data_IF_607060823874
#
_entry.id   IF_607060823874
#
_cell.length_a   1.000
_cell.length_b   1.000
_cell.length_c   1.000
_cell.angle_alpha   90.00
_cell.angle_beta   90.00
_cell.angle_gamma   90.00
#
_symmetry.space_group_name_H-M   'P 1'
#
loop_
_entity.id
_entity.type
_entity.pdbx_description
1 polymer ?
#
# COMPACT_ATOMS: atom_id res chain seq x y z
N UNK A 1 -15.91 15.02 -6.31
CA UNK A 1 -15.23 13.70 -7.24
C UNK A 1 -15.35 13.64 -8.32
N UNK A 2 -14.79 13.54 -9.14
CA UNK A 2 -14.88 13.14 -10.79
C UNK A 2 -14.19 11.64 -10.24
N UNK A 3 -14.92 10.41 -10.72
CA UNK A 3 -14.73 9.20 -10.27
C UNK A 3 -14.44 8.47 -12.32
N UNK A 4 -12.92 8.59 -12.78
CA UNK A 4 -13.22 7.55 -14.10
C UNK A 4 -14.65 6.16 -14.00
N UNK A 5 -15.08 6.29 -15.19
CA UNK A 5 -15.75 5.39 -15.18
C UNK A 5 -15.72 3.81 -14.93
N UNK A 6 -14.15 3.75 -15.62
CA UNK A 6 -13.85 2.07 -14.84
C UNK A 6 -13.29 2.17 -13.75
N UNK A 7 -13.43 2.67 -13.12
CA UNK A 7 -13.31 2.74 -11.20
C UNK A 7 -14.60 2.58 -10.26
N UNK A 8 -15.00 1.07 -10.73
CA UNK A 8 -16.31 0.63 -9.88
C UNK A 8 -16.09 0.52 -8.53
N UNK A 9 -17.01 0.82 -7.69
CA UNK A 9 -17.02 0.53 -6.59
C UNK A 9 -16.31 -0.49 -5.92
N UNK A 10 -15.37 -0.40 -5.12
CA UNK A 10 -14.91 -1.37 -4.35
C UNK A 10 -13.46 -1.43 -5.00
N UNK A 11 -13.30 -0.98 -6.27
CA UNK A 11 -11.56 -1.35 -6.98
C UNK A 11 -10.43 -0.55 -6.43
N UNK A 12 -10.83 0.16 -5.09
CA UNK A 12 -9.28 0.88 -5.34
C UNK A 12 -9.37 0.14 -3.66
N UNK A 13 -8.33 -0.31 -3.19
CA UNK A 13 -7.72 -0.32 -2.23
C UNK A 13 -6.71 0.77 -1.60
N UNK A 14 -6.60 1.11 -0.17
CA UNK A 14 -6.36 2.27 0.56
C UNK A 14 -5.31 1.90 2.00
N UNK A 15 -3.91 2.11 2.21
CA UNK A 15 -3.24 1.69 2.87
C UNK A 15 -3.04 3.35 3.75
N UNK A 16 -3.62 3.72 5.00
CA UNK A 16 -3.59 4.62 5.66
C UNK A 16 -1.85 5.19 6.32
N UNK A 17 -1.25 6.13 6.52
CA UNK A 17 -0.24 6.30 7.79
C UNK A 17 -0.46 5.32 8.93
N UNK A 18 -0.02 4.38 9.16
CA UNK A 18 -0.05 3.83 10.60
C UNK A 18 -0.12 4.93 11.81
N UNK A 19 -1.26 4.71 12.94
CA UNK A 19 -0.59 5.57 13.59
C UNK A 19 -0.94 4.73 15.14
N UNK A 20 -0.15 5.17 15.90
CA UNK A 20 -0.37 4.19 17.63
C UNK A 20 -1.73 3.58 17.79
N UNK A 21 -2.59 4.27 17.85
CA UNK A 21 -3.97 3.74 18.59
C UNK A 21 -4.58 2.74 17.12
N UNK A 22 -4.24 2.20 15.66
CA UNK A 22 -4.33 1.41 15.08
C UNK A 22 -3.27 -0.43 15.24
N UNK A 23 -1.25 0.39 15.97
CA UNK A 23 -1.14 -1.09 16.32
C UNK A 23 -1.30 -2.30 17.62
N UNK A 24 -2.24 -1.17 18.26
CA UNK A 24 -2.63 -1.87 19.82
C UNK A 24 -3.93 -2.86 19.46
N UNK A 25 -4.28 -2.63 17.96
CA UNK A 25 -5.85 -3.40 17.92
C UNK A 25 -5.98 -4.78 18.33
N UNK A 26 -7.28 -5.27 19.38
CA UNK A 26 -7.40 -6.33 19.65
C UNK A 26 -7.94 -7.31 18.69
N UNK A 27 -6.92 -7.90 17.39
CA UNK A 27 -7.86 -9.17 16.63
C UNK A 27 -5.92 -9.22 16.10
N UNK A 28 -6.78 -10.77 15.27
CA UNK A 28 -6.31 -11.36 15.10
C UNK A 28 -6.09 -11.00 14.01
N UNK A 29 -4.42 -11.64 13.23
CA UNK A 29 -4.25 -11.19 11.53
C UNK A 29 -4.96 -11.45 10.92
N UNK A 30 -5.57 -12.57 10.47
CA UNK A 30 -6.53 -12.98 9.63
C UNK A 30 -8.15 -12.09 9.84
N UNK A 31 -8.67 -12.05 10.73
CA UNK A 31 -9.68 -10.74 10.94
C UNK A 31 -9.59 -9.76 10.45
N UNK A 32 -8.28 -9.09 11.12
CA UNK A 32 -7.67 -7.58 10.35
C UNK A 32 -7.71 -7.87 8.85
N UNK A 33 -7.32 -8.83 8.27
CA UNK A 33 -6.75 -8.96 6.86
C UNK A 33 -8.54 -9.12 6.22
N UNK A 34 -9.18 -9.46 6.90
CA UNK A 34 -11.07 -9.88 6.14
C UNK A 34 -11.50 -8.99 6.41
N UNK A 35 -11.18 -7.93 7.30
CA UNK A 35 -11.71 -6.61 7.08
C UNK A 35 -12.01 -5.76 5.81
N UNK A 36 -10.66 -6.53 5.21
CA UNK A 36 -10.81 -4.97 3.98
C UNK A 36 -11.82 -5.38 2.78
N UNK A 37 -12.69 -6.34 3.30
CA UNK A 37 -13.53 -7.51 2.12
C UNK A 37 -14.59 -6.90 2.65
N UNK A 38 -14.99 -5.73 3.78
CA UNK A 38 -16.10 -4.84 4.04
C UNK A 38 -16.44 -4.50 3.25
N UNK A 39 -16.01 -3.61 2.21
CA UNK A 39 -16.89 -2.78 1.16
C UNK A 39 -17.46 -3.92 -0.22
N UNK A 40 -17.47 -5.16 0.01
CA UNK A 40 -17.91 -5.78 -0.94
C UNK A 40 -18.91 -7.05 -0.50
N UNK A 41 -19.22 -6.58 0.98
CA UNK A 41 -20.28 -7.45 1.80
C UNK A 41 -21.89 -6.96 1.03
N UNK A 42 -22.00 -5.65 0.85
CA UNK A 42 -23.51 -5.53 0.73
C UNK A 42 -24.21 -5.28 2.31
N UNK A 43 -25.21 -5.88 1.96
CA UNK A 43 -26.39 -6.42 3.16
C UNK A 43 -25.99 -7.37 4.00
N UNK A 44 -24.82 -8.23 3.43
CA UNK A 44 -25.10 -9.26 4.23
C UNK A 44 -24.07 -9.83 5.76
N UNK A 45 -24.45 -10.00 6.48
CA UNK A 45 -23.85 -10.44 7.59
C UNK A 45 -22.57 -11.33 8.21
N UNK A 46 -22.55 -11.75 7.40
CA UNK A 46 -20.96 -13.04 7.14
C UNK A 46 -20.40 -13.10 5.89
N UNK A 47 -19.05 -13.11 5.76
CA UNK A 47 -17.94 -13.07 4.75
C UNK A 47 -18.67 -14.69 4.26
N UNK A 48 -18.33 -14.76 2.60
CA UNK A 48 -18.61 -15.27 1.71
C UNK A 48 -17.51 -16.43 2.10
N UNK A 49 -17.66 -17.78 1.06
CA UNK A 49 -15.68 -18.60 1.16
C UNK A 49 -14.88 -17.64 0.06
N UNK A 50 -15.10 -17.42 -0.87
CA UNK A 50 -14.46 -16.46 -1.85
C UNK A 50 -13.67 -14.78 -1.05
N UNK A 51 -14.40 -14.70 -0.10
CA UNK A 51 -13.71 -13.42 0.52
C UNK A 51 -12.86 -13.72 1.65
N UNK A 52 -13.17 -14.88 2.56
CA UNK A 52 -12.06 -15.88 3.47
C UNK A 52 -11.20 -16.50 2.68
N UNK A 53 -11.24 -17.13 1.39
CA UNK A 53 -10.35 -17.21 0.43
C UNK A 53 -9.24 -16.28 -0.17
N UNK A 54 -10.17 -14.73 -0.43
CA UNK A 54 -9.02 -14.09 -0.91
C UNK A 54 -8.11 -13.82 0.48
N UNK A 55 -8.57 -13.45 1.60
CA UNK A 55 -7.86 -13.15 2.43
C UNK A 55 -6.56 -13.88 2.86
N UNK A 56 -7.09 -14.84 2.87
CA UNK A 56 -6.19 -16.34 2.56
C UNK A 56 -4.71 -16.32 1.98
N UNK A 57 -4.83 -16.40 -0.16
CA UNK A 57 -4.36 -16.00 -0.61
C UNK A 57 -3.34 -14.81 -0.67
N UNK A 58 -4.03 -13.63 -0.12
CA UNK A 58 -3.32 -12.51 -0.10
C UNK A 58 -2.64 -12.34 1.52
N UNK A 59 -2.70 -13.13 2.48
CA UNK A 59 -1.95 -13.42 3.47
C UNK A 59 -0.73 -13.93 3.08
N UNK A 60 -0.66 -15.26 2.07
CA UNK A 60 0.46 -15.97 1.37
C UNK A 60 1.19 -15.22 0.38
N UNK A 61 0.55 -14.76 0.15
CA UNK A 61 1.84 -13.55 -1.29
C UNK A 61 2.65 -12.34 -0.30
N UNK A 62 1.91 -12.62 0.94
CA UNK A 62 2.66 -11.26 1.38
C UNK A 62 3.65 -12.33 2.74
N UNK A 63 3.68 -13.39 2.70
CA UNK A 63 4.56 -13.80 3.71
C UNK A 63 4.44 -14.16 4.76
N UNK A 64 2.81 -13.84 5.37
CA UNK A 64 1.66 -13.55 6.48
C UNK A 64 1.11 -14.97 7.06
N UNK A 65 1.20 -15.92 6.12
CA UNK A 65 -0.03 -17.11 6.39
C UNK A 65 0.03 -17.73 7.55
N UNK A 66 1.39 -17.84 8.22
CA UNK A 66 1.65 -18.49 9.65
C UNK A 66 1.05 -17.72 10.50
N UNK A 67 1.42 -16.29 10.27
CA UNK A 67 0.46 -15.59 11.55
C UNK A 67 -0.94 -15.00 11.36
N UNK A 68 -1.78 -15.93 11.13
CA UNK A 68 -3.05 -16.11 10.70
C UNK A 68 -3.76 -15.41 11.98
N UNK A 69 -3.41 -16.83 13.04
CA UNK A 69 -4.74 -16.85 14.53
C UNK A 69 -3.38 -15.95 15.43
N UNK A 70 -2.39 -15.19 15.21
CA UNK A 70 -1.58 -14.44 16.08
C UNK A 70 -2.46 -13.22 16.77
N UNK A 71 -2.10 -12.42 17.71
CA UNK A 71 -2.68 -11.05 17.73
C UNK A 71 -2.15 -10.33 17.03
N UNK A 72 -2.63 -9.28 16.37
CA UNK A 72 -2.23 -8.29 15.75
C UNK A 72 -1.08 -7.77 16.73
N UNK A 73 -1.50 -7.34 17.44
CA UNK A 73 -0.47 -6.22 18.51
C UNK A 73 0.67 -6.59 18.63
N UNK A 74 1.18 -8.07 19.00
CA UNK A 74 1.91 -8.49 18.92
C UNK A 74 3.30 -8.48 17.74
N UNK A 75 2.75 -8.18 16.73
CA UNK A 75 3.43 -8.31 15.34
C UNK A 75 4.32 -7.29 15.27
N UNK A 76 5.75 -7.12 14.97
CA UNK A 76 6.48 -6.65 14.48
C UNK A 76 6.65 -5.36 13.64
N UNK A 77 6.96 -4.33 13.33
CA UNK A 77 6.12 -3.15 12.86
C UNK A 77 6.39 -3.80 10.91
N UNK A 78 7.65 -4.25 10.51
CA UNK A 78 7.28 -4.50 9.35
C UNK A 78 6.40 -6.05 9.41
N UNK A 79 6.02 -6.84 10.13
CA UNK A 79 5.00 -7.82 9.79
C UNK A 79 3.38 -6.72 9.68
N UNK A 80 3.22 -6.12 10.77
CA UNK A 80 1.68 -5.19 10.74
C UNK A 80 1.66 -4.22 9.54
N UNK A 81 2.60 -3.93 9.08
CA UNK A 81 2.15 -3.29 7.65
C UNK A 81 1.90 -4.18 6.83
N UNK A 82 2.68 -5.41 6.55
CA UNK A 82 2.10 -6.20 5.61
C UNK A 82 0.88 -7.26 5.86
N UNK A 83 0.73 -7.40 7.04
CA UNK A 83 -0.91 -7.27 7.83
C UNK A 83 -1.93 -5.84 6.65
N UNK A 84 -1.54 -5.04 7.37
CA UNK A 84 -2.55 -4.14 6.78
C UNK A 84 -2.87 -3.99 4.79
N UNK A 85 -1.13 -4.03 4.01
CA UNK A 85 -1.20 -4.24 2.95
C UNK A 85 -2.37 -5.09 2.20
N UNK A 86 -2.23 -6.83 2.96
CA UNK A 86 -2.79 -7.70 2.77
C UNK A 86 -4.70 -7.24 2.91
N UNK A 87 -4.53 -6.49 3.98
CA UNK A 87 -6.40 -5.72 4.10
C UNK A 87 -6.67 -4.82 2.61
N UNK A 88 -5.33 -4.36 2.77
CA UNK A 88 -5.77 -3.21 1.59
C UNK A 88 -5.91 -3.91 0.07
N UNK A 89 -5.26 -5.24 -0.18
CA UNK A 89 -5.62 -5.76 -1.14
C UNK A 89 -6.51 -6.58 -1.49
N UNK A 90 -7.56 -6.94 -0.34
CA UNK A 90 -8.18 -7.37 -0.17
C UNK A 90 -9.77 -6.65 -0.40
N UNK A 91 -9.53 -5.45 -0.36
CA UNK A 91 -10.52 -4.25 -0.71
C UNK A 91 -10.31 -3.91 -2.44
N UNK A 92 -8.50 -3.93 -3.18
CA UNK A 92 -8.46 -3.55 -4.25
C UNK A 92 -8.67 -4.36 -5.56
N UNK A 93 -8.88 -4.19 -6.38
CA UNK A 93 -9.26 -4.77 -7.66
C UNK A 93 -8.19 -4.38 -8.97
N UNK A 94 -8.16 -3.33 -9.39
CA UNK A 94 -7.20 -1.96 -9.88
C UNK A 94 -6.02 -1.32 -9.39
N UNK A 95 -6.41 -0.66 -8.62
CA UNK A 95 -5.60 0.80 -7.88
C UNK A 95 -5.62 -0.12 -6.49
N UNK A 96 -4.39 0.80 -5.53
CA UNK A 96 -3.72 0.52 -4.49
C UNK A 96 -3.07 2.59 -4.37
N UNK A 97 -3.78 2.46 -3.04
CA UNK A 97 -2.86 3.71 -3.07
C UNK A 97 -2.71 3.74 -1.21
N UNK A 98 -1.37 4.06 -1.32
CA UNK A 98 -0.49 3.82 -0.11
C UNK A 98 -0.10 5.33 0.39
N UNK A 99 -0.19 5.73 1.66
CA UNK A 99 0.11 7.01 2.52
C UNK A 99 1.26 6.50 3.69
N UNK A 100 2.75 6.27 3.15
CA UNK A 100 4.03 6.36 4.00
C UNK A 100 3.85 5.08 4.26
N UNK A 101 3.67 3.93 3.42
CA UNK A 101 3.90 2.79 3.79
C UNK A 101 5.25 2.49 4.52
N UNK A 102 6.40 2.62 4.06
CA UNK A 102 7.71 2.46 4.28
C UNK A 102 8.06 3.15 6.00
N UNK A 103 7.48 3.99 6.58
CA UNK A 103 7.53 5.07 7.69
C UNK A 103 7.67 3.91 9.11
N UNK A 104 9.08 4.17 9.55
CA UNK A 104 9.61 3.21 10.51
C UNK A 104 9.74 1.71 10.08
N UNK A 105 9.83 1.24 9.17
CA UNK A 105 9.93 0.13 8.65
C UNK A 105 11.89 -0.17 9.13
N UNK A 106 12.27 -1.20 9.07
CA UNK A 106 13.78 -1.55 8.89
C UNK A 106 14.11 -1.27 7.42
N UNK A 107 15.75 -0.85 7.00
CA UNK A 107 15.98 -0.89 5.31
C UNK A 107 15.39 -2.03 4.83
N UNK A 108 15.50 -3.37 5.68
CA UNK A 108 15.39 -4.74 4.72
C UNK A 108 13.96 -5.31 4.57
N UNK A 109 12.75 -4.28 5.69
CA UNK A 109 11.75 -4.72 5.82
C UNK A 109 10.72 -3.97 4.60
N UNK A 110 11.36 -2.51 4.48
CA UNK A 110 11.50 -1.61 3.27
C UNK A 110 11.60 -2.21 1.64
N UNK A 111 12.91 -2.61 1.83
CA UNK A 111 13.11 -3.28 0.40
C UNK A 111 11.84 -4.32 -0.23
N UNK A 112 11.62 -5.10 0.91
CA UNK A 112 10.79 -6.33 0.64
C UNK A 112 9.47 -5.63 -0.22
N UNK A 113 9.33 -4.81 0.87
CA UNK A 113 7.75 -3.97 0.56
C UNK A 113 7.65 -3.39 -1.09
N UNK A 114 8.90 -2.94 -1.55
CA UNK A 114 8.91 -2.40 -2.84
C UNK A 114 8.98 -3.46 -3.73
N UNK A 115 9.85 -4.37 -3.14
CA UNK A 115 9.82 -5.89 -3.91
C UNK A 115 8.47 -6.32 -4.43
N UNK A 116 7.54 -6.45 -3.53
CA UNK A 116 5.88 -6.88 -3.60
C UNK A 116 5.52 -5.96 -4.56
N UNK A 117 5.41 -4.59 -4.34
CA UNK A 117 4.67 -3.63 -4.89
C UNK A 117 5.22 -3.57 -6.48
N UNK A 118 6.39 -3.87 -6.48
CA UNK A 118 7.02 -3.97 -8.04
C UNK A 118 6.01 -5.08 -8.41
N UNK A 119 5.95 -6.65 -8.05
CA UNK A 119 5.62 -7.92 -8.71
C UNK A 119 3.57 -7.26 -8.81
N UNK A 120 3.15 -7.04 -7.83
CA UNK A 120 1.77 -6.36 -8.24
C UNK A 120 1.51 -5.72 -9.33
N UNK A 121 2.16 -4.74 -9.64
CA UNK A 121 2.17 -3.88 -10.67
C UNK A 121 2.05 -4.16 -11.77
N UNK A 122 3.81 -5.17 -11.93
CA UNK A 122 4.36 -5.41 -13.14
C UNK A 122 3.47 -6.68 -13.54
N UNK A 123 3.35 -7.77 -12.62
CA UNK A 123 2.28 -9.30 -12.49
C UNK A 123 1.31 -9.28 -12.22
N UNK A 124 0.46 -8.50 -11.91
CA UNK A 124 -1.04 -8.63 -10.98
C UNK A 124 -1.77 -7.32 -12.19
N UNK A 125 -0.97 -6.47 -12.37
CA UNK A 125 -1.68 -5.35 -13.37
C UNK A 125 -2.46 -3.94 -12.59
N UNK A 126 -1.90 -4.44 -11.19
CA UNK A 126 -2.68 -3.54 -10.41
C UNK A 126 -1.47 -1.81 -10.36
N UNK A 127 -2.73 -0.99 -10.55
CA UNK A 127 -1.61 -0.24 -10.55
C UNK A 127 -1.56 0.50 -8.99
N UNK A 128 -0.69 1.11 -8.35
CA UNK A 128 -0.08 1.56 -7.44
C UNK A 128 0.24 3.11 -7.37
N UNK A 129 -0.49 3.83 -6.73
CA UNK A 129 0.14 5.15 -6.21
C UNK A 129 0.24 5.52 -4.40
N UNK A 130 2.05 6.19 -4.64
CA UNK A 130 2.38 6.16 -2.97
C UNK A 130 2.91 7.15 -3.00
N UNK A 131 2.05 7.55 -1.79
CA UNK A 131 2.99 9.25 -1.17
C UNK A 131 3.73 8.72 -0.13
N UNK A 132 5.03 9.75 -0.52
CA UNK A 132 5.90 9.00 0.59
C UNK A 132 6.71 10.66 0.72
N UNK A 133 7.65 10.43 1.27
CA UNK A 133 8.99 11.25 1.61
C UNK A 133 10.03 11.19 1.16
N UNK A 134 10.33 9.53 1.29
CA UNK A 134 11.68 9.27 0.86
C UNK A 134 11.68 8.74 -0.56
N UNK A 135 11.96 9.78 -1.13
CA UNK A 135 12.26 10.45 -2.54
C UNK A 135 13.06 9.52 -3.41
N UNK A 136 14.41 8.83 -2.41
CA UNK A 136 15.16 8.08 -3.27
C UNK A 136 14.64 6.40 -3.57
N UNK A 137 14.51 6.11 -2.02
CA UNK A 137 13.79 4.60 -2.80
C UNK A 137 12.20 4.80 -3.53
N UNK A 138 11.34 5.91 -3.51
CA UNK A 138 10.48 6.34 -4.27
C UNK A 138 11.00 5.93 -6.50
N UNK A 139 11.90 6.61 -6.23
CA UNK A 139 12.22 6.79 -7.85
C UNK A 139 13.12 6.06 -8.51
N UNK A 140 13.69 4.71 -7.49
CA UNK A 140 13.99 3.76 -8.35
C UNK A 140 12.91 2.99 -8.61
N UNK A 141 11.56 2.66 -7.75
CA UNK A 141 10.78 2.35 -8.02
C UNK A 141 9.76 2.87 -9.06
N UNK A 142 9.49 4.02 -9.09
CA UNK A 142 8.29 4.65 -9.84
C UNK A 142 8.70 4.60 -11.35
N UNK A 143 7.31 4.95 -11.92
CA UNK A 143 7.28 4.97 -13.39
C UNK A 143 7.58 6.23 -13.89
N UNK A 144 6.26 7.41 -12.90
CA UNK A 144 5.75 8.72 -12.98
C UNK A 144 6.05 9.31 -11.93
N UNK A 145 6.03 10.74 -11.67
CA UNK A 145 5.69 10.79 -10.37
C UNK A 145 5.38 12.60 -10.30
N UNK A 146 4.85 12.63 -9.52
CA UNK A 146 3.69 13.95 -8.96
C UNK A 146 4.33 14.33 -7.67
N UNK A 147 5.09 15.58 -7.92
CA UNK A 147 5.63 16.33 -7.09
C UNK A 147 4.67 17.30 -7.01
N UNK A 148 4.07 17.75 -5.53
CA UNK A 148 3.61 19.24 -5.35
C UNK A 148 3.86 19.78 -4.30
N UNK A 149 4.58 20.90 -4.70
CA UNK A 149 4.95 22.09 -4.15
C UNK A 149 4.32 23.11 -3.42
N UNK A 150 4.49 24.29 -2.94
CA UNK A 150 3.67 25.13 -2.08
C UNK A 150 3.04 25.91 -3.20
N UNK A 151 4.01 26.29 -4.34
CA UNK A 151 3.05 27.46 -5.71
C UNK A 151 3.51 26.56 -7.02
N UNK A 152 3.62 25.36 -7.31
CA UNK A 152 3.97 24.47 -8.17
C UNK A 152 3.96 23.16 -8.18
N UNK A 153 3.78 22.38 -9.03
CA UNK A 153 3.07 20.80 -9.64
C UNK A 153 4.30 20.67 -10.25
N UNK A 154 4.89 19.05 -10.59
CA UNK A 154 5.25 18.11 -11.48
C UNK A 154 4.62 17.25 -11.52
N UNK A 155 4.12 16.70 -12.78
CA UNK A 155 3.37 15.82 -13.58
C UNK A 155 4.37 14.92 -14.56
N UNK A 156 5.16 14.21 -14.24
CA UNK A 156 5.86 13.18 -15.49
C UNK A 156 6.84 12.37 -15.36
N UNK A 157 7.78 11.53 -16.62
CA UNK A 157 8.25 10.57 -15.95
C UNK A 157 9.40 10.70 -15.05
N UNK A 158 10.22 9.81 -14.33
CA UNK A 158 11.61 9.86 -13.42
C UNK A 158 12.20 10.67 -14.03
N UNK A 159 12.87 10.62 -15.30
CA UNK A 159 13.71 10.99 -16.17
C UNK A 159 13.73 12.35 -16.21
N UNK A 160 12.35 12.88 -16.56
CA UNK A 160 11.76 14.11 -16.79
C UNK A 160 11.96 14.98 -15.42
N UNK A 161 11.69 14.41 -14.59
CA UNK A 161 11.35 14.99 -12.66
C UNK A 161 12.97 15.18 -12.26
N UNK A 162 13.95 14.28 -12.24
CA UNK A 162 15.08 14.49 -12.34
C UNK A 162 15.83 15.91 -13.13
N UNK A 163 15.20 15.77 -14.35
CA UNK A 163 15.76 17.15 -15.19
C UNK A 163 15.02 18.35 -14.61
N UNK A 164 14.42 18.28 -14.17
CA UNK A 164 12.71 19.28 -13.81
C UNK A 164 13.71 20.32 -12.75
N UNK A 165 13.58 21.68 -12.30
CA UNK A 165 14.43 22.50 -11.43
C UNK A 165 13.58 22.08 -9.82
N UNK A 166 12.48 20.89 -9.70
CA UNK A 166 12.51 20.28 -8.66
C UNK A 166 13.16 19.43 -7.90
N UNK A 167 13.58 18.59 -9.13
CA UNK A 167 14.36 17.60 -9.20
C UNK A 167 15.96 17.98 -8.97
N UNK A 168 16.53 18.88 -9.52
CA UNK A 168 17.94 19.43 -9.23
C UNK A 168 18.09 19.82 -7.81
N UNK A 169 16.89 20.33 -7.13
CA UNK A 169 17.01 21.16 -5.72
C UNK A 169 17.29 19.79 -4.82
N UNK A 170 16.13 18.76 -5.28
CA UNK A 170 16.51 17.77 -4.46
C UNK A 170 17.95 16.89 -4.22
N UNK A 171 19.04 16.85 -5.18
CA UNK A 171 19.96 16.67 -5.46
C UNK A 171 21.27 17.10 -4.71
N UNK A 172 20.98 18.60 -5.01
CA UNK A 172 21.60 19.57 -3.62
C UNK A 172 21.31 19.66 -2.54
N UNK A 173 20.39 19.11 -2.07
CA UNK A 173 19.89 18.88 -0.38
C UNK A 173 20.55 17.59 0.06
N UNK A 174 21.15 16.72 -0.96
CA UNK A 174 21.45 15.31 -0.67
C UNK A 174 23.09 15.20 -0.45
N UNK A 175 23.65 16.20 -1.06
CA UNK A 175 25.16 16.30 -1.11
C UNK A 175 25.47 17.46 0.15
#
# INVERSE_FOLDING_TARGET
ILRAPELRQGAVGYLPQQTRAQRDFPATVYEVVLSGCLNQKGLRFFYTAAQKSAALMNMGKLGILELKDQSYRDLSGGQQQRVLLARALCAARSLLILDEPITGLDPAAAQDLYKTLSYLNRKEGMAVVMVTHDLRAALRSARTVLHIGHSSYFLGTVKDYLASPQGRRFREVEE
#
